data_IF_456764399129
#
_entry.id   IF_456764399129
#
_cell.length_a   1.000
_cell.length_b   1.000
_cell.length_c   1.000
_cell.angle_alpha   90.00
_cell.angle_beta   90.00
_cell.angle_gamma   90.00
#
_symmetry.space_group_name_H-M   'P 1'
#
loop_
_entity.id
_entity.type
_entity.pdbx_description
1 polymer ?
#
# COMPACT_ATOMS: atom_id res chain seq x y z
N UNK A 1 27.78 10.19 7.39
CA UNK A 1 26.68 10.92 7.37
C UNK A 1 26.38 11.38 5.31
N UNK A 2 27.65 11.53 4.91
CA UNK A 2 27.03 11.75 3.80
C UNK A 2 26.81 10.79 2.68
N UNK A 3 27.57 9.06 2.97
CA UNK A 3 27.15 8.00 2.53
C UNK A 3 25.68 7.81 3.02
N UNK A 4 25.35 7.57 4.08
CA UNK A 4 24.19 7.62 4.75
C UNK A 4 23.23 7.53 3.49
N UNK A 5 23.23 9.83 3.76
CA UNK A 5 22.22 10.22 2.60
C UNK A 5 22.53 10.26 1.61
N UNK A 6 23.12 9.90 0.64
CA UNK A 6 23.43 9.19 -0.79
C UNK A 6 22.81 8.48 -1.29
N UNK A 7 23.06 6.95 0.10
CA UNK A 7 22.16 5.96 -0.03
C UNK A 7 21.09 5.87 0.61
N UNK A 8 20.37 6.72 1.28
CA UNK A 8 19.13 7.19 1.03
C UNK A 8 18.65 7.87 -0.06
N UNK A 9 19.52 8.28 -0.44
CA UNK A 9 18.71 8.75 -2.46
C UNK A 9 18.86 8.02 -3.54
N UNK A 10 19.07 7.05 -3.11
CA UNK A 10 19.26 5.77 -4.20
C UNK A 10 17.93 4.95 -3.55
N UNK A 11 17.92 4.93 -2.22
CA UNK A 11 16.66 3.86 -1.94
C UNK A 11 15.62 4.60 -2.12
N UNK A 12 15.54 6.30 -1.91
CA UNK A 12 13.87 7.02 -2.20
C UNK A 12 13.99 7.11 -3.72
N UNK A 13 14.69 7.11 -4.45
CA UNK A 13 14.32 7.22 -5.95
C UNK A 13 13.77 5.84 -6.63
N UNK A 14 13.69 5.03 -5.92
CA UNK A 14 12.91 3.73 -6.14
C UNK A 14 11.45 3.60 -5.86
N UNK A 15 11.47 4.40 -4.69
CA UNK A 15 9.78 4.14 -3.76
C UNK A 15 8.75 5.28 -4.74
N UNK A 16 7.57 4.80 -4.40
CA UNK A 16 6.49 5.91 -5.16
C UNK A 16 5.82 6.16 -3.63
N UNK A 17 4.92 6.90 -4.09
CA UNK A 17 3.96 7.42 -3.05
C UNK A 17 4.46 8.73 -2.36
N UNK A 18 3.88 8.78 -0.82
CA UNK A 18 4.31 10.10 0.23
C UNK A 18 5.40 10.42 -0.02
N UNK A 19 5.56 12.01 0.19
CA UNK A 19 7.29 12.36 -0.07
C UNK A 19 7.80 12.08 1.33
N UNK A 20 7.42 12.21 2.63
CA UNK A 20 7.60 12.16 3.59
C UNK A 20 7.82 10.32 4.61
N UNK A 21 6.93 9.63 3.98
CA UNK A 21 6.97 8.27 4.10
C UNK A 21 8.37 7.75 3.16
N UNK A 22 8.21 8.16 2.01
CA UNK A 22 9.46 7.47 1.64
C UNK A 22 10.76 8.33 1.67
N UNK A 23 10.97 9.36 2.00
CA UNK A 23 12.18 9.61 2.82
C UNK A 23 12.54 9.10 4.27
N UNK A 24 11.70 8.88 4.87
CA UNK A 24 11.47 7.96 6.47
C UNK A 24 12.01 6.68 6.71
N UNK A 25 11.43 6.18 5.36
CA UNK A 25 12.13 5.00 5.20
C UNK A 25 13.05 4.47 4.52
N UNK A 26 13.54 5.25 3.35
CA UNK A 26 14.88 5.17 2.78
C UNK A 26 16.52 5.52 3.73
N UNK A 27 16.15 6.74 4.77
CA UNK A 27 16.88 7.10 5.97
C UNK A 27 16.81 5.81 7.10
N UNK A 28 16.30 5.23 7.31
CA UNK A 28 16.36 4.12 7.97
C UNK A 28 16.57 2.82 7.56
N UNK A 29 16.42 2.60 6.61
CA UNK A 29 17.43 1.51 5.91
C UNK A 29 18.79 1.81 5.39
N UNK A 30 19.23 2.94 4.87
CA UNK A 30 20.26 3.48 4.66
C UNK A 30 21.37 3.12 5.97
N UNK A 31 20.38 3.85 7.20
CA UNK A 31 21.28 3.84 8.59
C UNK A 31 21.24 1.85 9.11
N UNK A 32 20.15 1.16 8.71
CA UNK A 32 20.34 -0.14 9.32
C UNK A 32 21.60 -0.81 8.42
N UNK A 33 21.83 -0.31 7.00
CA UNK A 33 22.32 -0.32 6.32
C UNK A 33 24.37 -0.29 6.71
N UNK A 34 24.09 0.76 7.52
CA UNK A 34 25.57 1.23 7.72
C UNK A 34 25.86 0.57 9.49
N UNK A 35 24.89 0.21 9.82
CA UNK A 35 25.07 -0.19 11.25
C UNK A 35 25.71 -1.68 11.45
N UNK A 36 25.36 -2.16 10.30
CA UNK A 36 25.65 -3.65 10.13
C UNK A 36 26.81 -4.12 8.96
N UNK A 37 28.04 -4.20 10.26
CA UNK A 37 29.05 -4.19 8.77
C UNK A 37 29.30 -5.54 7.86
N UNK A 38 28.76 -6.22 8.38
CA UNK A 38 28.73 -8.10 8.20
C UNK A 38 27.65 -8.26 7.09
N UNK A 39 27.04 -7.95 7.21
CA UNK A 39 25.96 -8.31 5.93
C UNK A 39 26.42 -8.14 4.36
N UNK A 40 26.31 -8.83 3.54
CA UNK A 40 26.58 -8.85 2.14
C UNK A 40 25.95 -8.21 1.64
N UNK A 41 25.93 -7.26 1.13
CA UNK A 41 25.20 -6.42 0.39
C UNK A 41 24.08 -7.37 -0.72
N UNK A 42 22.95 -7.86 0.09
CA UNK A 42 21.63 -8.20 -0.53
C UNK A 42 21.45 -6.93 -1.42
N UNK A 43 21.50 -7.33 -2.57
CA UNK A 43 21.27 -6.30 -3.61
C UNK A 43 19.36 -6.85 -3.48
N UNK A 44 18.80 -6.28 -2.22
CA UNK A 44 17.37 -6.08 -2.05
C UNK A 44 16.78 -5.59 -3.40
N UNK A 45 16.26 -6.58 -4.24
CA UNK A 45 15.18 -6.70 -5.14
C UNK A 45 14.02 -5.73 -4.86
N UNK A 46 13.84 -4.83 -4.26
CA UNK A 46 12.27 -3.91 -3.75
C UNK A 46 11.17 -4.18 -5.08
N UNK A 47 10.77 -5.19 -5.27
CA UNK A 47 9.57 -5.37 -5.70
C UNK A 47 8.30 -3.90 -5.76
N UNK A 48 8.40 -3.51 -6.82
CA UNK A 48 7.49 -2.02 -6.42
C UNK A 48 6.15 -2.75 -6.22
N UNK A 49 5.91 -2.46 -4.80
CA UNK A 49 4.85 -2.64 -4.22
C UNK A 49 3.69 -1.21 -4.65
N UNK A 50 2.93 -0.95 -5.43
CA UNK A 50 2.25 0.09 -6.28
C UNK A 50 1.70 1.01 -4.77
N UNK A 51 0.83 0.33 -3.87
CA UNK A 51 0.49 1.27 -3.09
C UNK A 51 0.52 -0.06 -1.57
N UNK A 52 0.79 0.58 -0.07
CA UNK A 52 0.84 0.42 1.13
C UNK A 52 -0.36 -0.29 1.84
N UNK A 53 -1.58 0.96 0.91
CA UNK A 53 -2.41 1.97 1.83
C UNK A 53 -3.41 1.52 1.32
N UNK A 54 -5.12 1.25 1.93
CA UNK A 54 -5.90 2.10 1.18
C UNK A 54 -6.48 3.76 1.44
N UNK A 55 -6.36 4.02 0.60
CA UNK A 55 -6.90 5.64 0.63
C UNK A 55 -8.35 5.81 0.97
N UNK A 56 -9.04 7.02 1.05
CA UNK A 56 -10.32 7.18 1.47
C UNK A 56 -11.16 7.36 0.13
N UNK A 57 -10.01 7.62 -1.58
CA UNK A 57 -10.29 7.41 -2.55
C UNK A 57 -10.58 6.34 -3.09
N UNK A 58 -10.08 5.51 -3.14
CA UNK A 58 -10.30 3.71 -3.40
C UNK A 58 -11.40 3.42 -2.34
N UNK A 59 -12.04 3.65 -1.18
CA UNK A 59 -13.11 3.36 -0.29
C UNK A 59 -14.04 3.99 -0.46
N UNK A 60 -13.58 5.31 -1.22
CA UNK A 60 -15.21 6.29 -1.84
C UNK A 60 -15.83 5.53 -3.23
N UNK A 61 -14.86 5.13 -4.33
CA UNK A 61 -15.21 4.74 -4.92
C UNK A 61 -15.90 3.08 -4.93
N UNK A 62 -15.67 2.28 -4.06
CA UNK A 62 -16.28 0.73 -3.47
C UNK A 62 -17.41 1.35 -2.63
N UNK A 63 -17.46 2.41 -1.99
CA UNK A 63 -18.92 2.70 -1.78
C UNK A 63 -20.04 3.07 -2.41
N UNK A 64 -19.57 4.36 -3.65
CA UNK A 64 -20.14 4.18 -4.56
C UNK A 64 -20.79 3.42 -5.33
N UNK A 65 -20.02 2.39 -5.47
CA UNK A 65 -20.23 1.60 -6.78
C UNK A 65 -21.40 0.48 -5.56
N UNK A 66 -21.04 0.63 -4.29
CA UNK A 66 -22.29 -0.25 -3.39
C UNK A 66 -23.53 0.41 -2.83
N UNK A 67 -23.37 1.67 -3.48
CA UNK A 67 -24.45 2.61 -3.63
C UNK A 67 -25.45 2.68 -4.65
N UNK A 68 -24.81 2.34 -5.87
CA UNK A 68 -25.37 2.05 -7.26
C UNK A 68 -25.85 0.84 -7.47
N UNK A 69 -26.01 -0.56 -6.59
CA UNK A 69 -26.12 -1.68 -6.65
C UNK A 69 -24.91 -2.27 -7.70
N UNK A 70 -23.77 -1.52 -8.26
CA UNK A 70 -22.88 -2.50 -8.71
C UNK A 70 -22.25 -3.55 -8.68
N UNK A 71 -21.89 -3.60 -7.05
CA UNK A 71 -21.16 -4.70 -6.07
C UNK A 71 -22.07 -4.74 -5.32
N UNK A 72 -21.65 -6.10 -4.52
CA UNK A 72 -22.55 -6.13 -3.25
C UNK A 72 -21.64 -6.23 -2.07
N UNK A 73 -21.87 -5.32 -1.57
CA UNK A 73 -20.55 -5.32 0.13
C UNK A 73 -21.32 -5.32 1.38
N UNK A 74 -21.14 -5.63 2.28
CA UNK A 74 -21.63 -5.36 3.23
C UNK A 74 -21.36 -3.89 4.05
N UNK A 75 -22.31 -2.98 4.33
CA UNK A 75 -21.82 -1.79 5.22
C UNK A 75 -20.83 -1.74 6.19
N UNK A 76 -20.90 -2.60 7.10
CA UNK A 76 -19.80 -2.88 7.95
C UNK A 76 -18.71 -3.41 7.38
N UNK A 77 -18.30 -4.08 5.95
CA UNK A 77 -17.30 -4.32 5.61
C UNK A 77 -16.58 -3.31 4.91
N UNK A 78 -17.48 -2.04 4.30
CA UNK A 78 -17.02 -0.82 3.70
C UNK A 78 -16.84 0.12 4.85
N UNK A 79 -17.43 0.13 6.27
CA UNK A 79 -16.91 0.87 7.69
C UNK A 79 -15.91 0.33 7.77
N UNK A 80 -15.13 -0.78 7.51
CA UNK A 80 -13.80 -1.65 7.80
C UNK A 80 -12.81 -0.92 6.81
N UNK A 81 -13.06 -0.78 5.57
CA UNK A 81 -12.77 -0.24 4.88
C UNK A 81 -11.61 0.93 5.22
N UNK A 82 -13.18 1.96 5.58
CA UNK A 82 -12.52 3.38 5.70
C UNK A 82 -11.74 3.93 7.08
N UNK A 83 -12.30 2.44 8.41
CA UNK A 83 -11.02 2.55 9.27
C UNK A 83 -9.93 2.85 9.28
N UNK A 84 -9.53 1.97 7.95
CA UNK A 84 -8.49 1.43 7.49
C UNK A 84 -7.63 2.84 6.79
N UNK A 85 -8.07 3.21 6.07
CA UNK A 85 -8.20 4.75 5.65
C UNK A 85 -7.49 5.69 6.70
N UNK A 86 -8.53 5.48 8.17
CA UNK A 86 -7.82 6.08 9.10
C UNK A 86 -6.72 5.90 10.35
N UNK A 87 -6.42 4.49 9.99
CA UNK A 87 -5.13 4.32 10.56
C UNK A 87 -3.67 5.34 10.14
N UNK A 88 -3.20 6.00 11.27
CA UNK A 88 -1.85 6.66 10.78
C UNK A 88 -1.41 5.99 11.25
N UNK A 89 -0.23 4.90 10.47
CA UNK A 89 0.78 4.52 10.87
C UNK A 89 1.99 5.12 10.96
N UNK A 90 2.27 5.34 12.28
CA UNK A 90 3.45 6.01 12.97
C UNK A 90 4.91 6.30 11.83
N UNK A 91 4.96 5.33 11.51
CA UNK A 91 6.11 4.92 10.68
C UNK A 91 6.05 4.46 9.07
N UNK A 92 6.78 4.53 8.08
CA UNK A 92 7.31 4.28 6.34
C UNK A 92 7.49 2.50 6.67
N UNK A 93 7.86 2.33 7.79
CA UNK A 93 8.35 0.72 7.72
C UNK A 93 7.00 0.24 8.26
N UNK A 94 6.31 0.31 8.43
CA UNK A 94 5.00 -0.73 8.32
C UNK A 94 3.89 -0.07 7.33
N UNK A 95 4.23 0.73 6.40
CA UNK A 95 3.86 0.40 5.38
C UNK A 95 3.95 -0.52 4.26
N UNK A 96 5.28 -0.84 4.22
CA UNK A 96 5.67 -1.39 3.63
C UNK A 96 6.28 -3.06 3.74
N UNK A 97 5.39 -3.16 5.33
CA UNK A 97 5.45 -4.84 6.23
C UNK A 97 4.27 -5.05 6.31
N UNK A 98 2.96 -4.35 5.29
CA UNK A 98 1.76 -5.13 5.21
C UNK A 98 1.82 -6.30 3.66
N UNK A 99 0.75 -6.67 4.40
CA UNK A 99 0.21 -7.50 3.65
C UNK A 99 -0.38 -7.52 2.01
N UNK A 100 0.53 -7.91 1.29
CA UNK A 100 0.57 -7.18 -0.13
C UNK A 100 -0.54 -7.13 -0.80
N UNK A 101 -0.76 -8.70 -0.60
CA UNK A 101 -2.18 -9.56 -1.32
C UNK A 101 -3.51 -8.54 -0.72
N UNK A 102 -3.36 -7.80 0.66
CA UNK A 102 -4.89 -7.89 1.03
C UNK A 102 -5.10 -5.88 0.25
N UNK A 103 -4.19 -5.24 0.06
CA UNK A 103 -4.38 -3.88 -0.89
C UNK A 103 -4.17 -4.34 -2.08
N UNK A 104 -3.57 -4.83 -3.17
CA UNK A 104 -3.46 -5.33 -4.33
C UNK A 104 -5.15 -5.68 -4.89
N UNK A 105 -5.83 -6.44 -4.08
CA UNK A 105 -6.95 -6.77 -4.03
C UNK A 105 -8.05 -5.77 -4.19
N UNK A 106 -7.95 -4.43 -3.16
CA UNK A 106 -8.68 -3.25 -3.39
C UNK A 106 -8.38 -2.64 -4.39
N UNK A 107 -7.20 -2.36 -5.02
CA UNK A 107 -6.49 -1.69 -6.09
C UNK A 107 -7.40 -2.29 -7.11
N UNK A 108 -7.22 -3.77 -7.30
CA UNK A 108 -7.61 -4.58 -8.57
C UNK A 108 -9.23 -3.99 -8.73
N UNK A 109 -10.09 -3.73 -7.65
CA UNK A 109 -11.44 -4.41 -7.69
C UNK A 109 -11.65 -2.58 -7.69
N UNK A 110 -10.89 -1.79 -7.72
CA UNK A 110 -11.06 -0.09 -7.17
C UNK A 110 -11.32 0.29 -9.07
N UNK A 111 -9.72 0.01 -9.63
CA UNK A 111 -9.23 -0.07 -11.09
C UNK A 111 -10.37 -0.78 -11.92
N UNK A 112 -10.97 -2.10 -11.64
CA UNK A 112 -12.14 -2.63 -12.39
C UNK A 112 -13.50 -1.78 -11.95
N UNK A 113 -13.34 -1.30 -10.96
CA UNK A 113 -14.78 -0.44 -10.95
C UNK A 113 -14.99 0.72 -11.94
N UNK A 114 -13.87 1.80 -11.89
CA UNK A 114 -13.68 2.20 -12.48
C UNK A 114 -13.69 2.30 -14.19
N UNK A 115 -13.06 1.19 -14.51
CA UNK A 115 -13.68 0.92 -16.54
C UNK A 115 -14.83 -0.08 -16.14
N UNK A 116 -15.70 -0.20 -15.67
CA UNK A 116 -17.01 -0.75 -15.59
C UNK A 116 -16.81 -2.33 -15.73
N UNK A 117 -15.94 -2.98 -15.24
CA UNK A 117 -15.53 -4.44 -14.68
C UNK A 117 -15.82 -4.96 -13.60
N UNK A 118 -17.16 -4.90 -13.57
CA UNK A 118 -17.59 -4.85 -12.29
C UNK A 118 -17.74 -6.28 -11.25
N UNK A 119 -18.07 -7.30 -12.44
CA UNK A 119 -17.42 -8.97 -12.06
C UNK A 119 -16.31 -9.24 -11.78
N UNK A 120 -15.34 -8.53 -12.14
CA UNK A 120 -14.07 -9.15 -12.08
C UNK A 120 -13.46 -7.83 -10.15
N UNK A 121 -14.74 -6.62 -10.27
CA UNK A 121 -14.44 -6.10 -8.96
C UNK A 121 -15.00 -6.90 -7.64
N UNK A 122 -16.28 -7.77 -7.75
CA UNK A 122 -16.97 -7.87 -6.93
C UNK A 122 -16.33 -9.61 -6.71
N UNK A 123 -15.41 -10.52 -7.79
CA UNK A 123 -14.31 -11.22 -7.18
C UNK A 123 -12.83 -10.75 -6.44
N UNK A 124 -12.55 -9.73 -6.84
CA UNK A 124 -11.46 -8.76 -5.64
C UNK A 124 -11.88 -8.88 -4.10
N UNK A 125 -13.50 -8.37 -3.89
CA UNK A 125 -13.90 -8.03 -3.23
C UNK A 125 -14.43 -8.96 -2.48
N UNK A 126 -14.65 -10.21 -2.83
CA UNK A 126 -14.75 -11.16 -2.25
C UNK A 126 -13.63 -12.03 -1.32
N UNK A 127 -12.68 -11.68 -2.24
CA UNK A 127 -11.73 -12.73 -1.75
C UNK A 127 -10.99 -11.49 -0.87
N UNK A 128 -11.24 -10.32 -0.34
CA UNK A 128 -10.87 -9.57 0.49
C UNK A 128 -11.63 -9.52 1.78
N UNK A 129 -12.96 -9.71 1.61
CA UNK A 129 -13.89 -10.23 3.17
C UNK A 129 -13.80 -11.67 3.15
N UNK A 130 -13.33 -12.65 2.64
CA UNK A 130 -12.64 -13.80 3.03
C UNK A 130 -11.55 -14.40 3.25
N UNK A 131 -10.93 -13.00 3.94
CA UNK A 131 -9.44 -13.15 4.63
C UNK A 131 -9.89 -12.97 5.92
#
# INVERSE_FOLDING_TARGET
>A
MKEIMTRAWEIYRTLEGDRLAKLAMALRQAWAEAKDDTLERVEQVYYRYTYGQVSRFEAGVIYKAMKQGAIKISKKAVNALYSQCDKMYRFASERYHQNHNYYDGIIAAVKAILIGEYAYAQKQINNWIDR
#
